data_IF_363943528444
#
_entry.id   IF_363943528444
#
_cell.length_a   1.000
_cell.length_b   1.000
_cell.length_c   1.000
_cell.angle_alpha   90.00
_cell.angle_beta   90.00
_cell.angle_gamma   90.00
#
_symmetry.space_group_name_H-M   'P 1'
#
loop_
_entity.id
_entity.type
_entity.pdbx_description
1 polymer ?
#
# COMPACT_ATOMS: atom_id res chain seq x y z
N UNK A 1 32.91 -20.48 -58.54
CA UNK A 1 32.32 -19.37 -58.30
C UNK A 1 31.09 -19.43 -57.12
N UNK A 2 31.50 -19.31 -56.05
CA UNK A 2 30.58 -18.94 -54.89
C UNK A 2 30.45 -17.69 -54.59
N UNK A 3 29.49 -16.99 -54.33
CA UNK A 3 29.33 -15.50 -54.09
C UNK A 3 28.21 -15.73 -52.55
N UNK A 4 28.98 -15.61 -51.71
CA UNK A 4 28.71 -15.04 -50.56
C UNK A 4 28.22 -14.36 -50.42
N UNK A 5 26.51 -14.03 -50.14
CA UNK A 5 25.85 -12.60 -49.76
C UNK A 5 25.66 -12.92 -48.37
N UNK A 6 26.29 -11.90 -47.36
CA UNK A 6 26.23 -11.48 -46.33
C UNK A 6 24.78 -10.68 -46.13
N UNK A 7 24.00 -11.50 -45.17
CA UNK A 7 22.89 -10.37 -44.79
C UNK A 7 23.18 -9.88 -43.84
N UNK A 8 23.09 -8.30 -43.84
CA UNK A 8 23.16 -7.21 -42.47
C UNK A 8 22.06 -7.55 -41.54
N UNK A 9 21.75 -8.42 -40.84
CA UNK A 9 20.38 -8.01 -39.88
C UNK A 9 20.60 -6.93 -39.25
N UNK A 10 20.01 -5.89 -39.54
CA UNK A 10 19.80 -4.58 -38.45
C UNK A 10 18.99 -4.36 -37.53
N UNK A 11 19.71 -4.81 -36.31
CA UNK A 11 19.05 -5.07 -35.11
C UNK A 11 19.00 -2.84 -34.46
N UNK A 12 17.16 -3.11 -35.01
CA UNK A 12 16.52 -1.46 -34.92
C UNK A 12 16.28 -1.71 -33.20
N UNK A 13 17.39 -1.37 -32.63
CA UNK A 13 16.99 -1.28 -30.86
C UNK A 13 15.66 0.05 -30.74
N UNK A 14 14.60 -0.55 -30.40
CA UNK A 14 13.31 0.54 -30.31
C UNK A 14 13.96 0.86 -29.06
N UNK A 15 14.24 2.16 -28.99
CA UNK A 15 14.41 2.94 -27.81
C UNK A 15 13.16 3.59 -27.62
N UNK A 16 12.40 2.95 -26.62
CA UNK A 16 11.05 3.33 -26.03
C UNK A 16 10.81 3.51 -25.22
N UNK A 17 10.53 4.32 -24.40
CA UNK A 17 10.30 5.18 -23.74
C UNK A 17 11.22 5.80 -22.28
N UNK A 18 11.77 7.31 -22.41
CA UNK A 18 12.52 7.52 -22.11
C UNK A 18 11.41 9.28 -20.96
N UNK A 19 10.28 9.22 -21.83
CA UNK A 19 9.59 10.37 -22.00
C UNK A 19 8.57 11.10 -20.77
N UNK A 20 8.51 9.53 -19.65
CA UNK A 20 8.07 9.96 -18.36
C UNK A 20 8.13 10.99 -17.16
N UNK A 21 9.86 10.58 -17.34
CA UNK A 21 10.89 10.43 -15.86
C UNK A 21 11.62 11.98 -16.62
N UNK A 22 11.55 12.76 -17.51
CA UNK A 22 12.08 13.66 -17.82
C UNK A 22 11.52 14.90 -16.62
N UNK A 23 12.17 14.82 -15.26
CA UNK A 23 11.54 16.06 -14.71
C UNK A 23 11.68 15.64 -13.78
N UNK A 24 11.41 14.67 -12.73
CA UNK A 24 11.25 14.34 -11.28
C UNK A 24 12.44 14.04 -10.46
N UNK A 25 13.01 14.55 -10.07
CA UNK A 25 13.94 14.50 -8.72
C UNK A 25 13.98 12.90 -7.72
N UNK A 26 14.87 12.34 -8.17
CA UNK A 26 14.88 11.23 -6.74
C UNK A 26 15.59 11.71 -5.59
N UNK A 27 15.65 11.76 -4.11
CA UNK A 27 16.19 12.00 -3.20
C UNK A 27 18.08 10.62 -2.95
N UNK A 28 18.88 11.31 -2.52
CA UNK A 28 20.01 10.24 -2.21
C UNK A 28 19.97 9.17 -1.36
N UNK A 29 20.28 7.96 -1.22
CA UNK A 29 19.90 7.04 0.23
C UNK A 29 20.02 6.99 1.32
N UNK A 30 18.68 7.37 2.23
CA UNK A 30 18.77 7.82 3.40
C UNK A 30 19.58 9.40 3.63
N UNK A 31 19.56 9.66 2.21
CA UNK A 31 20.16 11.70 2.18
C UNK A 31 19.00 12.00 2.68
N UNK A 32 18.93 13.97 2.85
CA UNK A 32 18.85 14.60 3.15
C UNK A 32 17.26 15.28 1.89
N UNK A 33 16.30 15.12 1.86
CA UNK A 33 15.43 16.02 0.87
C UNK A 33 15.79 17.27 0.11
N UNK A 34 16.29 17.23 -0.98
CA UNK A 34 16.45 18.95 -1.59
C UNK A 34 14.82 19.04 -1.47
N UNK A 35 14.73 20.22 -1.16
CA UNK A 35 13.67 21.58 -1.10
C UNK A 35 13.76 22.30 -1.77
N UNK A 36 12.16 22.65 -2.45
CA UNK A 36 12.12 23.69 -3.10
C UNK A 36 11.21 24.61 -3.19
N UNK A 37 11.93 26.36 -3.12
CA UNK A 37 10.31 27.25 -2.76
C UNK A 37 8.72 27.28 -3.54
N UNK A 38 8.09 27.37 -3.23
CA UNK A 38 6.74 27.04 -3.90
C UNK A 38 6.71 28.11 -5.22
N UNK A 39 7.07 29.09 -5.14
CA UNK A 39 7.88 29.61 -6.29
C UNK A 39 8.55 28.74 -7.52
N UNK A 40 9.26 28.49 -6.84
CA UNK A 40 10.17 27.58 -8.23
C UNK A 40 9.24 26.49 -8.85
N UNK A 41 7.60 26.52 -8.31
CA UNK A 41 6.83 25.25 -9.56
C UNK A 41 5.75 26.46 -9.09
N UNK A 42 5.61 27.91 -9.95
CA UNK A 42 4.81 28.60 -9.12
C UNK A 42 3.54 28.35 -8.78
N UNK A 43 3.63 27.72 -7.40
CA UNK A 43 2.67 27.58 -6.13
C UNK A 43 2.23 28.31 -5.23
N UNK A 44 1.32 28.56 -5.20
CA UNK A 44 0.67 30.29 -3.99
C UNK A 44 1.26 29.60 -2.59
N UNK A 45 2.23 30.45 -2.06
CA UNK A 45 2.58 29.70 -0.36
C UNK A 45 1.58 30.05 -0.04
N UNK A 46 0.48 31.09 0.18
CA UNK A 46 -0.23 31.59 1.22
C UNK A 46 -0.97 30.34 1.12
N UNK A 47 -1.57 29.57 0.29
CA UNK A 47 -2.71 28.58 0.31
C UNK A 47 -1.87 27.50 0.75
N UNK A 48 -0.27 26.94 0.15
CA UNK A 48 0.15 26.06 0.70
C UNK A 48 0.18 26.17 2.02
N UNK A 49 0.45 27.45 2.90
CA UNK A 49 0.73 27.81 4.09
C UNK A 49 -0.47 27.46 4.99
N UNK A 50 -1.70 27.68 4.51
CA UNK A 50 -3.18 27.20 4.55
C UNK A 50 -3.27 25.98 5.24
N UNK A 51 -3.16 24.95 3.87
CA UNK A 51 -3.18 23.93 4.28
C UNK A 51 -2.31 23.05 5.40
N UNK A 52 -1.33 23.73 5.30
CA UNK A 52 -0.24 22.80 6.71
C UNK A 52 -1.05 23.09 7.80
N UNK A 53 -1.71 24.51 8.03
CA UNK A 53 -2.07 24.96 9.16
C UNK A 53 -3.34 24.35 9.71
N UNK A 54 -3.36 23.87 8.09
CA UNK A 54 -4.99 23.03 8.25
C UNK A 54 -4.70 21.21 8.79
N UNK A 55 -3.40 20.82 8.30
CA UNK A 55 -3.27 19.49 8.84
C UNK A 55 -2.70 19.65 9.95
N UNK A 56 -1.65 20.66 10.83
CA UNK A 56 -1.60 20.68 12.28
C UNK A 56 -2.34 21.00 12.93
N UNK A 57 -3.48 21.72 12.58
CA UNK A 57 -5.03 22.07 13.35
C UNK A 57 -5.76 20.74 13.38
N UNK A 58 -5.67 19.49 12.80
CA UNK A 58 -6.67 18.71 12.60
C UNK A 58 -5.71 17.41 12.81
N UNK A 59 -5.13 17.20 14.33
CA UNK A 59 -4.51 16.43 14.79
C UNK A 59 -5.80 15.40 14.34
N UNK A 60 -5.40 13.84 14.33
CA UNK A 60 -6.27 12.39 14.65
C UNK A 60 -6.61 12.37 16.24
N UNK A 61 -8.19 12.80 16.42
CA UNK A 61 -8.69 12.49 17.75
C UNK A 61 -8.66 11.32 18.77
N UNK A 62 -8.04 10.16 18.08
CA UNK A 62 -7.64 9.10 18.95
C UNK A 62 -6.77 8.79 19.81
N UNK A 63 -6.31 8.30 20.51
CA UNK A 63 -5.61 8.25 21.83
C UNK A 63 -4.53 7.89 21.19
N UNK A 64 -3.29 8.22 21.83
CA UNK A 64 -1.68 8.25 21.27
C UNK A 64 -1.25 7.30 21.74
N UNK A 65 -1.46 6.36 22.75
CA UNK A 65 -1.57 4.86 23.13
C UNK A 65 -2.26 4.08 22.23
N UNK A 66 -1.90 3.40 20.85
CA UNK A 66 -2.22 2.60 19.81
C UNK A 66 -3.01 1.76 20.24
N UNK A 67 -2.41 0.71 21.72
CA UNK A 67 -3.35 -0.37 21.92
C UNK A 67 -4.33 -0.27 22.51
N UNK A 68 -4.77 0.98 23.40
CA UNK A 68 -6.19 1.24 23.85
C UNK A 68 -6.86 1.94 22.17
N UNK A 69 -5.92 2.73 21.24
CA UNK A 69 -6.73 2.91 20.15
C UNK A 69 -7.53 2.11 19.24
N UNK A 70 -6.55 0.77 18.86
CA UNK A 70 -6.96 -0.63 18.51
C UNK A 70 -8.27 -1.27 19.02
N UNK A 71 -8.06 -1.61 20.48
CA UNK A 71 -9.25 -1.69 21.44
C UNK A 71 -10.74 -1.25 21.05
N UNK A 72 -10.29 0.23 21.36
CA UNK A 72 -11.67 0.86 20.99
C UNK A 72 -12.33 1.04 19.07
N UNK A 73 -11.12 1.08 18.48
CA UNK A 73 -11.20 0.98 17.09
C UNK A 73 -11.93 -0.09 16.80
N UNK A 74 -11.96 -1.59 17.25
CA UNK A 74 -12.11 -2.83 17.09
C UNK A 74 -13.36 -3.58 18.03
N UNK A 75 -13.51 -2.61 19.04
CA UNK A 75 -14.47 -3.51 20.21
C UNK A 75 -15.61 -3.94 19.69
N UNK A 76 -16.49 -3.88 18.68
CA UNK A 76 -17.10 -5.03 17.82
C UNK A 76 -16.76 -6.32 17.62
N UNK A 77 -15.16 -6.43 16.93
CA UNK A 77 -14.44 -7.64 16.34
C UNK A 77 -14.96 -8.82 17.92
N UNK A 78 -15.29 -10.11 17.59
CA UNK A 78 -15.52 -11.25 18.52
C UNK A 78 -13.63 -11.15 18.44
N UNK A 79 -13.36 -11.50 19.51
CA UNK A 79 -11.96 -11.78 19.93
C UNK A 79 -10.81 -10.71 19.49
N UNK A 80 -11.23 -9.54 19.53
CA UNK A 80 -10.40 -8.58 19.21
C UNK A 80 -9.15 -8.40 20.22
N UNK A 81 -8.22 -8.99 20.01
CA UNK A 81 -7.14 -8.49 20.42
C UNK A 81 -5.88 -7.87 19.98
N UNK A 82 -4.59 -7.35 21.08
CA UNK A 82 -3.84 -6.79 20.61
C UNK A 82 -2.06 -7.69 20.44
N UNK A 83 -1.74 -8.25 19.17
CA UNK A 83 -1.27 -9.50 18.89
C UNK A 83 -0.17 -9.23 18.17
N UNK A 84 0.34 -8.28 18.16
CA UNK A 84 1.74 -7.69 17.58
C UNK A 84 1.80 -6.92 17.74
N UNK A 85 3.59 -6.23 17.98
CA UNK A 85 4.01 -4.97 18.10
C UNK A 85 3.08 -3.53 17.72
N UNK A 86 3.29 -2.95 19.00
CA UNK A 86 2.75 -1.29 19.02
C UNK A 86 3.77 -0.52 19.41
N UNK A 87 3.23 1.14 19.11
CA UNK A 87 4.07 1.91 19.25
C UNK A 87 3.09 3.47 19.96
N UNK A 88 3.34 4.27 20.80
CA UNK A 88 2.48 5.27 20.76
C UNK A 88 3.12 6.04 19.85
N UNK A 89 1.95 6.82 19.58
CA UNK A 89 1.91 7.57 18.04
C UNK A 89 2.26 9.15 18.18
N UNK A 90 3.28 9.49 17.64
CA UNK A 90 3.37 10.87 17.07
C UNK A 90 2.01 11.95 17.04
N UNK A 91 2.37 13.44 17.03
CA UNK A 91 1.51 14.25 16.60
C UNK A 91 1.24 14.09 14.76
N UNK A 92 0.58 15.31 14.46
CA UNK A 92 0.56 15.65 13.01
C UNK A 92 1.97 15.98 12.36
N UNK A 93 2.36 15.44 11.14
CA UNK A 93 3.07 15.46 10.67
C UNK A 93 3.21 14.98 9.09
N UNK A 94 3.96 15.15 8.26
CA UNK A 94 3.59 14.81 6.68
C UNK A 94 4.22 15.71 5.97
N UNK A 95 4.54 15.79 4.58
CA UNK A 95 5.07 16.33 3.29
C UNK A 95 4.79 16.30 2.18
N UNK A 96 5.05 17.32 1.29
CA UNK A 96 4.35 17.74 0.22
C UNK A 96 5.50 17.82 -1.13
N UNK A 97 5.24 16.73 -1.66
CA UNK A 97 6.14 17.10 -2.83
C UNK A 97 5.77 17.28 -4.46
N UNK A 98 6.36 18.35 -4.98
CA UNK A 98 5.91 18.22 -6.12
C UNK A 98 7.49 18.40 -7.19
N UNK A 99 7.53 17.44 -8.24
CA UNK A 99 7.94 16.99 -9.11
C UNK A 99 9.48 16.19 -8.25
N UNK A 100 9.08 15.63 -7.01
CA UNK A 100 9.95 14.65 -5.78
C UNK A 100 10.90 15.73 -5.61
N UNK A 101 10.62 17.20 -5.59
CA UNK A 101 11.21 18.40 -4.59
C UNK A 101 10.21 18.45 -2.90
N UNK A 102 10.79 18.88 -1.97
CA UNK A 102 9.84 19.04 -1.03
C UNK A 102 9.85 20.51 -0.90
N UNK A 103 8.37 20.78 -0.72
CA UNK A 103 7.61 22.60 -1.17
C UNK A 103 6.90 22.60 -0.02
N UNK A 104 6.81 21.84 1.06
CA UNK A 104 6.07 21.87 2.41
C UNK A 104 6.30 20.38 3.50
N UNK A 105 6.70 20.68 4.09
CA UNK A 105 6.53 19.98 5.27
C UNK A 105 6.47 20.29 6.96
N UNK A 106 5.78 19.14 7.30
CA UNK A 106 5.51 19.95 9.36
C UNK A 106 5.92 18.53 9.99
N UNK A 107 5.87 18.92 11.59
CA UNK A 107 6.03 17.81 12.41
C UNK A 107 7.49 17.41 12.31
N UNK A 108 7.04 16.22 13.13
CA UNK A 108 8.44 15.24 12.99
C UNK A 108 8.62 14.17 12.10
N UNK A 109 9.15 14.42 10.79
CA UNK A 109 9.09 13.62 9.40
C UNK A 109 9.95 12.37 9.55
N UNK A 110 10.70 12.54 10.52
CA UNK A 110 11.75 10.85 10.97
C UNK A 110 11.27 9.98 12.04
N UNK A 111 10.25 10.74 12.47
CA UNK A 111 9.69 9.85 13.43
C UNK A 111 9.13 8.44 12.66
N UNK A 112 9.52 7.47 13.23
CA UNK A 112 9.00 5.82 12.93
C UNK A 112 8.14 5.79 13.67
N UNK A 113 6.82 5.58 13.40
CA UNK A 113 5.72 4.98 13.37
C UNK A 113 4.83 4.37 13.04
N UNK A 114 3.73 3.07 13.52
CA UNK A 114 2.96 2.34 13.18
C UNK A 114 2.04 3.00 11.16
N UNK A 115 2.13 2.28 10.23
CA UNK A 115 1.52 2.85 9.35
C UNK A 115 0.25 2.28 9.04
N UNK A 116 -0.71 1.35 9.98
CA UNK A 116 -1.44 0.37 9.78
C UNK A 116 -2.01 0.39 8.14
N UNK A 117 -3.08 -0.03 7.69
CA UNK A 117 -3.18 -0.58 6.14
C UNK A 117 -2.49 0.32 4.69
N UNK A 118 -1.45 1.10 5.46
CA UNK A 118 -0.56 1.73 3.97
C UNK A 118 0.18 0.71 4.41
N UNK A 119 0.61 -0.40 5.06
CA UNK A 119 1.45 -2.04 4.96
C UNK A 119 0.82 -2.39 3.46
N UNK A 120 -0.99 -2.48 3.28
CA UNK A 120 -1.38 -3.17 2.37
C UNK A 120 -0.39 -2.65 0.92
N UNK A 121 -0.52 -1.55 0.63
CA UNK A 121 0.42 -1.56 -0.50
C UNK A 121 1.45 -1.56 -1.56
N UNK A 122 2.35 -1.53 0.21
CA UNK A 122 3.69 -2.27 0.13
C UNK A 122 3.33 -3.60 0.10
N UNK A 123 2.63 -4.46 0.69
CA UNK A 123 2.64 -5.77 0.58
C UNK A 123 1.79 -6.36 -1.18
N UNK A 124 1.01 -5.06 -1.47
CA UNK A 124 0.72 -5.32 -3.23
C UNK A 124 1.52 -5.01 -4.05
N UNK A 125 2.86 -4.19 -3.54
CA UNK A 125 4.40 -4.08 -4.20
C UNK A 125 4.88 -4.97 -4.35
N UNK A 126 4.76 -6.18 -3.21
CA UNK A 126 5.52 -7.38 -3.52
C UNK A 126 5.43 -8.46 -4.23
N UNK A 127 3.73 -8.49 -4.48
CA UNK A 127 2.94 -9.45 -5.30
C UNK A 127 3.17 -9.04 -6.99
N UNK A 128 3.47 -7.65 -7.11
CA UNK A 128 3.76 -7.01 -8.53
C UNK A 128 5.37 -7.55 -8.62
N UNK A 129 5.92 -7.48 -7.41
CA UNK A 129 8.10 -7.84 -7.97
C UNK A 129 7.46 -9.14 -7.83
N UNK A 130 7.09 -10.37 -7.42
CA UNK A 130 6.86 -11.58 -7.53
C UNK A 130 6.25 -11.75 -9.18
N UNK A 131 5.24 -11.31 -9.62
CA UNK A 131 4.96 -10.97 -10.88
C UNK A 131 6.30 -10.77 -12.31
N UNK A 132 6.62 -9.40 -11.69
CA UNK A 132 7.70 -9.30 -12.24
C UNK A 132 8.98 -10.23 -12.50
N UNK A 133 9.24 -10.88 -11.16
CA UNK A 133 10.31 -12.14 -11.70
C UNK A 133 9.41 -13.32 -11.84
N UNK A 134 8.55 -13.26 -12.65
CA UNK A 134 7.93 -14.45 -12.71
C UNK A 134 7.71 -15.72 -11.85
N UNK A 135 7.55 -15.08 -10.35
CA UNK A 135 6.70 -16.26 -9.37
C UNK A 135 5.80 -16.62 -9.88
N UNK A 136 4.96 -15.37 -9.64
CA UNK A 136 3.37 -15.12 -10.74
C UNK A 136 3.42 -15.34 -11.41
N UNK A 137 2.56 -16.13 -12.76
CA UNK A 137 2.23 -16.16 -14.45
C UNK A 137 1.48 -14.95 -14.29
N UNK A 138 0.28 -14.63 -13.80
CA UNK A 138 -0.47 -14.00 -13.76
C UNK A 138 -1.72 -13.67 -12.41
N UNK A 139 -2.19 -12.16 -12.34
CA UNK A 139 -2.77 -12.33 -11.48
C UNK A 139 -4.04 -12.86 -11.48
N UNK A 140 -4.73 -13.21 -12.86
CA UNK A 140 -5.54 -14.65 -12.84
C UNK A 140 -5.43 -15.66 -12.45
N UNK A 141 -4.51 -15.92 -12.22
CA UNK A 141 -3.77 -17.54 -11.90
C UNK A 141 -4.43 -18.33 -10.48
N UNK A 142 -4.86 -19.37 -10.13
CA UNK A 142 -5.42 -19.86 -8.82
C UNK A 142 -4.48 -19.59 -7.84
N UNK A 143 -4.46 -19.22 -6.35
CA UNK A 143 -3.64 -19.09 -5.78
C UNK A 143 -3.19 -20.60 -5.13
N UNK A 144 -4.43 -21.07 -5.43
CA UNK A 144 -3.81 -23.03 -5.40
C UNK A 144 -3.20 -23.46 -6.09
N UNK A 145 -2.67 -22.86 -6.87
CA UNK A 145 -1.84 -23.75 -7.77
C UNK A 145 -0.15 -23.39 -7.54
N UNK A 146 -0.42 -22.66 -6.74
CA UNK A 146 1.18 -21.90 -5.99
C UNK A 146 1.00 -21.99 -4.75
N UNK A 147 0.22 -22.74 -3.51
CA UNK A 147 0.17 -22.77 -2.48
C UNK A 147 -0.83 -24.20 -2.22
N UNK A 148 0.40 -24.84 -1.90
CA UNK A 148 -0.67 -26.33 -1.50
C UNK A 148 -1.03 -27.05 -0.16
N UNK A 149 -0.52 -26.00 0.96
CA UNK A 149 -0.37 -26.59 1.82
C UNK A 149 -2.27 -26.86 2.72
N UNK A 150 -3.38 -26.71 2.19
CA UNK A 150 -4.60 -26.79 2.34
C UNK A 150 -5.64 -25.08 2.51
N UNK A 151 -4.78 -24.11 2.28
CA UNK A 151 -4.91 -22.91 2.94
C UNK A 151 -6.19 -22.50 1.88
N UNK A 152 -6.19 -22.68 -0.18
CA UNK A 152 -7.09 -22.68 -0.86
C UNK A 152 -7.41 -24.30 -1.36
N UNK A 153 -7.82 -25.07 -0.47
CA UNK A 153 -8.41 -26.25 -0.51
C UNK A 153 -10.46 -26.20 -0.43
N UNK A 154 -10.68 -27.10 -1.21
CA UNK A 154 -12.40 -26.85 -0.80
C UNK A 154 -12.85 -26.45 -1.80
N UNK A 155 -14.12 -26.61 -2.26
CA UNK A 155 -15.37 -25.97 -3.77
C UNK A 155 -15.38 -24.24 -3.28
N UNK A 156 -14.64 -23.43 -2.47
CA UNK A 156 -14.98 -22.02 -2.24
C UNK A 156 -13.18 -21.24 -2.86
N UNK A 157 -12.45 -22.21 -1.99
CA UNK A 157 -11.11 -21.26 -2.03
C UNK A 157 -9.96 -21.87 -2.58
N UNK A 158 -10.54 -22.83 -3.34
CA UNK A 158 -9.64 -23.52 -4.85
C UNK A 158 -10.16 -22.42 -5.96
N UNK A 159 -11.53 -21.62 -5.99
CA UNK A 159 -11.66 -20.71 -6.89
C UNK A 159 -10.87 -19.42 -6.94
N UNK A 160 -10.03 -18.82 -5.99
CA UNK A 160 -9.45 -18.01 -5.19
C UNK A 160 -8.45 -17.78 -6.01
N UNK A 161 -8.42 -16.12 -6.83
CA UNK A 161 -6.75 -16.03 -7.80
C UNK A 161 -6.55 -14.70 -7.08
N UNK A 162 -4.98 -14.55 -7.24
CA UNK A 162 -4.43 -13.38 -7.11
C UNK A 162 -4.96 -12.29 -6.51
N UNK A 163 -5.49 -12.16 -8.08
CA UNK A 163 -6.79 -10.61 -7.95
C UNK A 163 -7.48 -10.84 -7.20
N UNK A 164 -8.22 -11.59 -6.91
CA UNK A 164 -9.15 -11.59 -5.70
C UNK A 164 -8.27 -11.24 -4.41
N UNK A 165 -7.56 -11.57 -3.85
CA UNK A 165 -6.82 -11.21 -2.72
C UNK A 165 -6.61 -9.91 -2.92
N UNK A 166 -5.90 -9.31 -3.87
CA UNK A 166 -5.40 -7.87 -4.42
C UNK A 166 -6.25 -7.06 -4.09
N UNK A 167 -7.80 -7.32 -4.40
CA UNK A 167 -8.44 -6.72 -4.25
C UNK A 167 -9.41 -6.79 -3.23
N UNK A 168 -9.44 -7.51 -2.18
CA UNK A 168 -9.91 -7.74 -1.17
C UNK A 168 -11.91 -8.23 -1.38
N UNK A 169 -11.80 -9.04 -2.96
CA UNK A 169 -12.70 -10.04 -2.93
C UNK A 169 -12.92 -11.15 -3.50
N UNK A 170 -12.17 -11.82 -2.56
CA UNK A 170 -12.03 -13.55 -2.58
C UNK A 170 -12.61 -13.92 -1.63
N UNK A 171 -13.31 -13.30 -0.57
CA UNK A 171 -14.35 -14.14 0.12
C UNK A 171 -13.75 -14.96 0.84
N UNK A 172 -12.22 -15.41 1.00
CA UNK A 172 -11.97 -16.87 1.85
C UNK A 172 -11.92 -16.89 2.97
N UNK A 173 -12.21 -18.01 2.95
CA UNK A 173 -13.51 -18.36 4.44
C UNK A 173 -12.28 -19.75 5.21
N UNK A 174 -11.94 -19.28 6.21
CA UNK A 174 -11.03 -19.93 7.25
C UNK A 174 -10.62 -19.58 8.38
N UNK A 175 -9.23 -20.14 8.84
CA UNK A 175 -9.20 -19.34 9.82
C UNK A 175 -7.48 -19.73 9.64
N UNK A 176 -6.68 -18.20 9.76
CA UNK A 176 -5.13 -17.78 10.02
C UNK A 176 -4.94 -17.86 10.96
N UNK A 177 -3.73 -18.53 11.70
CA UNK A 177 -2.68 -18.07 12.87
C UNK A 177 -3.82 -18.29 14.08
N UNK A 178 -5.31 -18.85 14.22
CA UNK A 178 -6.10 -19.01 15.06
C UNK A 178 -7.72 -17.47 14.43
N UNK A 179 -7.32 -16.67 13.60
CA UNK A 179 -8.00 -15.76 13.49
C UNK A 179 -8.80 -16.43 12.28
N UNK A 180 -10.54 -15.74 12.43
CA UNK A 180 -11.38 -15.96 12.07
C UNK A 180 -11.70 -14.85 10.55
N UNK A 181 -12.15 -15.43 9.78
CA UNK A 181 -12.51 -14.42 8.54
C UNK A 181 -13.40 -13.78 8.67
N UNK A 182 -14.71 -14.52 9.57
CA UNK A 182 -15.84 -13.74 9.76
C UNK A 182 -15.57 -12.62 11.07
N UNK A 183 -14.40 -13.12 11.77
CA UNK A 183 -14.75 -12.37 13.07
C UNK A 183 -13.85 -10.98 12.78
N UNK A 184 -13.72 -10.67 11.39
CA UNK A 184 -12.92 -9.35 11.53
C UNK A 184 -14.20 -8.60 10.42
N UNK A 185 -14.55 -7.38 11.41
CA UNK A 185 -15.29 -6.48 10.90
C UNK A 185 -17.05 -7.13 10.54
N UNK A 186 -17.18 -7.87 11.09
CA UNK A 186 -18.97 -8.76 11.42
C UNK A 186 -19.55 -7.56 10.86
N UNK A 187 -20.48 -7.59 9.93
CA UNK A 187 -21.98 -7.03 9.43
C UNK A 187 -22.27 -6.51 10.94
N UNK A 188 -22.74 -5.15 10.99
CA UNK A 188 -23.36 -4.47 12.16
C UNK A 188 -24.54 -4.93 12.57
N UNK A 189 -25.78 -5.71 11.54
CA UNK A 189 -26.73 -6.56 11.81
C UNK A 189 -26.47 -8.03 12.68
N UNK A 190 -26.93 -8.74 12.97
CA UNK A 190 -26.69 -10.24 13.54
C UNK A 190 -25.54 -10.39 14.46
N UNK A 191 -25.46 -11.94 14.86
CA UNK A 191 -24.55 -11.89 16.19
C UNK A 191 -23.42 -13.47 15.29
N UNK A 192 -22.49 -13.68 16.56
CA UNK A 192 -21.28 -14.95 16.30
C UNK A 192 -21.94 -15.98 15.29
N UNK A 193 -22.94 -16.30 15.33
CA UNK A 193 -23.45 -17.35 14.60
C UNK A 193 -24.33 -17.02 13.20
N UNK A 194 -24.42 -15.82 13.07
CA UNK A 194 -25.24 -15.30 11.78
C UNK A 194 -23.67 -15.05 10.94
N UNK A 195 -22.90 -14.69 10.98
CA UNK A 195 -21.11 -14.04 10.36
C UNK A 195 -20.55 -15.52 10.37
N UNK A 196 -20.56 -16.80 11.40
CA UNK A 196 -19.88 -17.65 11.31
C UNK A 196 -20.09 -18.38 10.39
N UNK A 197 -21.80 -18.91 10.06
CA UNK A 197 -22.11 -19.58 9.30
C UNK A 197 -23.01 -18.71 7.85
N UNK A 198 -22.71 -17.47 7.25
CA UNK A 198 -23.06 -16.82 6.27
C UNK A 198 -22.79 -17.38 5.07
N UNK A 199 -23.67 -17.27 4.43
CA UNK A 199 -23.49 -17.94 2.75
C UNK A 199 -22.03 -17.17 2.56
N UNK A 200 -21.42 -17.53 1.24
CA UNK A 200 -19.82 -17.60 1.05
C UNK A 200 -20.09 -16.89 -0.16
N UNK A 201 -19.94 -15.29 -0.75
CA UNK A 201 -19.96 -14.87 -2.12
C UNK A 201 -18.97 -15.31 -2.87
N UNK A 202 -19.47 -15.60 -4.23
CA UNK A 202 -18.50 -16.01 -5.19
C UNK A 202 -17.31 -15.00 -5.45
N UNK A 203 -16.01 -15.44 -5.53
CA UNK A 203 -14.62 -14.93 -5.39
C UNK A 203 -14.57 -13.98 -6.52
N UNK A 204 -14.43 -12.45 -6.25
CA UNK A 204 -14.72 -11.86 -7.42
C UNK A 204 -16.11 -10.64 -7.47
N UNK A 205 -16.66 -11.15 -6.46
CA UNK A 205 -18.19 -10.61 -7.01
C UNK A 205 -18.00 -9.33 -5.88
N UNK A 206 -17.84 -9.60 -4.27
CA UNK A 206 -18.29 -8.55 -3.83
C UNK A 206 -16.53 -7.94 -3.20
N UNK A 207 -16.51 -6.51 -2.60
CA UNK A 207 -15.43 -6.55 -2.26
C UNK A 207 -16.02 -6.61 -0.49
N UNK A 208 -14.98 -7.20 0.13
CA UNK A 208 -15.17 -7.32 1.71
C UNK A 208 -13.76 -6.45 2.36
N UNK A 209 -13.44 -5.82 3.01
CA UNK A 209 -12.39 -5.15 3.48
C UNK A 209 -12.14 -5.63 4.77
N UNK A 210 -11.18 -7.06 5.15
CA UNK A 210 -10.82 -7.58 5.71
C UNK A 210 -9.29 -8.30 5.95
N UNK A 211 -8.86 -8.14 7.23
CA UNK A 211 -7.41 -7.89 7.28
C UNK A 211 -7.01 -9.07 7.70
N UNK A 212 -7.86 -10.51 8.26
CA UNK A 212 -7.61 -11.85 7.77
C UNK A 212 -7.44 -12.46 7.13
N UNK A 213 -8.43 -11.48 5.56
CA UNK A 213 -8.03 -12.07 3.84
C UNK A 213 -6.73 -11.30 3.81
N UNK A 214 -6.30 -10.10 3.36
CA UNK A 214 -4.79 -9.36 3.70
C UNK A 214 -3.86 -10.44 4.34
N UNK A 215 -3.90 -10.87 5.38
CA UNK A 215 -2.84 -12.02 6.00
C UNK A 215 -2.45 -13.42 5.41
N UNK A 216 -3.96 -13.97 4.53
CA UNK A 216 -3.97 -14.36 3.99
C UNK A 216 -2.99 -14.56 2.79
N UNK A 217 -2.99 -13.11 1.74
CA UNK A 217 -1.82 -12.82 0.95
C UNK A 217 -0.56 -12.44 1.41
N UNK A 218 -0.59 -12.19 2.69
CA UNK A 218 0.92 -12.01 3.19
C UNK A 218 1.63 -13.17 3.29
N UNK A 219 0.63 -14.20 3.85
CA UNK A 219 0.87 -15.74 4.14
C UNK A 219 1.26 -16.27 2.52
N UNK A 220 0.46 -16.24 1.30
CA UNK A 220 0.91 -16.74 0.81
C UNK A 220 2.37 -16.31 -0.40
N UNK A 221 2.30 -14.77 -0.40
CA UNK A 221 3.63 -14.64 -0.42
C UNK A 221 4.85 -14.98 0.18
N UNK A 222 4.48 -15.10 1.64
CA UNK A 222 5.65 -15.50 2.29
C UNK A 222 5.95 -16.80 1.80
N UNK A 223 5.33 -17.98 1.27
CA UNK A 223 5.46 -19.15 0.94
C UNK A 223 6.09 -19.13 -0.59
N UNK A 224 5.14 -18.17 -1.54
CA UNK A 224 5.84 -17.68 -2.67
C UNK A 224 7.16 -17.59 -2.82
N UNK A 225 8.18 -16.38 -1.91
CA UNK A 225 8.98 -15.56 -2.26
C UNK A 225 9.98 -16.79 -1.21
N UNK A 226 9.84 -17.72 -0.16
CA UNK A 226 10.44 -18.72 0.60
C UNK A 226 11.16 -17.57 1.73
N UNK A 227 11.17 -16.66 1.45
CA UNK A 227 11.96 -15.88 2.16
C UNK A 227 10.75 -14.86 3.45
N UNK A 228 11.13 -14.90 4.23
CA UNK A 228 10.32 -13.42 5.47
C UNK A 228 10.29 -12.14 4.55
N UNK A 229 9.05 -11.75 4.44
CA UNK A 229 8.84 -10.61 3.49
C UNK A 229 9.60 -9.34 3.89
N UNK A 230 9.82 -8.93 4.61
CA UNK A 230 10.58 -7.75 5.26
C UNK A 230 12.25 -8.28 4.84
N UNK A 231 12.63 -9.25 4.48
CA UNK A 231 13.78 -9.21 4.06
C UNK A 231 13.52 -9.13 2.61
N UNK A 232 12.72 -9.52 1.66
CA UNK A 232 12.49 -9.31 0.12
C UNK A 232 12.27 -8.04 -0.34
N UNK A 233 11.43 -7.17 0.74
CA UNK A 233 10.38 -5.88 0.50
C UNK A 233 12.04 -4.78 1.06
N UNK A 234 13.36 -5.27 1.78
CA UNK A 234 14.32 -4.14 2.04
C UNK A 234 15.24 -4.66 0.85
N UNK A 235 14.97 -5.74 -0.30
CA UNK A 235 16.27 -6.18 -1.15
C UNK A 235 15.46 -5.10 -2.41
N UNK A 236 14.30 -5.84 -2.51
CA UNK A 236 13.92 -5.60 -3.80
C UNK A 236 12.93 -4.28 -4.24
N UNK A 237 12.69 -3.41 -3.14
CA UNK A 237 12.58 -2.11 -2.80
C UNK A 237 12.90 -0.80 -2.00
N UNK A 238 12.84 -1.49 -0.61
CA UNK A 238 13.62 -0.55 0.04
C UNK A 238 14.78 0.32 -0.19
N UNK A 239 15.88 -1.14 -0.38
CA UNK A 239 17.21 -0.30 -0.57
C UNK A 239 17.13 0.34 -2.24
N UNK A 240 16.71 -0.26 -3.20
CA UNK A 240 16.61 0.17 -4.61
C UNK A 240 16.04 1.82 -4.23
N UNK A 241 14.93 2.49 -3.25
CA UNK A 241 13.95 3.67 -3.47
C UNK A 241 15.33 4.25 -2.32
N UNK A 242 15.92 3.90 -2.21
CA UNK A 242 17.08 4.57 -0.75
C UNK A 242 16.30 4.73 0.40
N UNK A 243 15.54 4.30 0.77
CA UNK A 243 14.73 4.24 2.34
C UNK A 243 15.58 3.92 3.47
N UNK A 244 15.51 4.55 4.03
CA UNK A 244 16.74 4.93 5.71
C UNK A 244 16.46 3.45 6.14
N UNK A 245 17.53 2.95 7.25
CA UNK A 245 17.59 1.10 7.45
C UNK A 245 16.20 1.94 8.84
N UNK A 246 15.77 2.67 9.15
CA UNK A 246 14.17 2.62 10.63
C UNK A 246 13.31 2.04 10.47
N UNK A 247 12.73 1.36 9.59
CA UNK A 247 11.58 0.86 9.02
C UNK A 247 11.51 -0.26 8.99
N UNK A 248 10.64 -0.92 9.99
CA UNK A 248 10.13 -2.29 10.19
C UNK A 248 8.82 -3.07 9.79
N UNK A 249 8.93 -4.10 9.56
CA UNK A 249 7.69 -4.69 9.60
C UNK A 249 7.49 -6.37 10.56
N UNK A 250 6.84 -6.30 10.92
CA UNK A 250 6.32 -7.15 12.21
C UNK A 250 4.85 -7.82 11.87
N UNK A 251 4.44 -9.04 12.35
CA UNK A 251 3.45 -10.08 11.99
C UNK A 251 2.92 -9.69 14.04
N UNK A 252 2.31 -10.82 14.21
CA UNK A 252 1.34 -11.11 15.73
C UNK A 252 2.12 -11.88 16.00
N UNK A 253 3.13 -12.03 17.26
CA UNK A 253 3.73 -13.11 18.24
C UNK A 253 3.59 -14.78 17.71
N UNK A 254 2.34 -14.82 17.60
CA UNK A 254 1.90 -16.74 16.75
C UNK A 254 2.01 -16.47 15.46
N UNK A 255 1.71 -15.62 14.54
CA UNK A 255 1.91 -15.60 13.32
C UNK A 255 3.28 -16.27 12.70
N UNK A 256 3.56 -18.12 12.55
CA UNK A 256 4.79 -18.43 12.11
C UNK A 256 4.30 -19.15 10.98
N UNK A 257 5.48 -19.47 10.14
CA UNK A 257 5.20 -20.26 9.20
C UNK A 257 6.60 -21.01 8.86
N UNK A 258 6.73 -22.05 8.21
CA UNK A 258 7.95 -23.12 7.81
C UNK A 258 7.92 -23.40 6.76
N UNK A 259 9.31 -22.69 6.35
CA UNK A 259 9.94 -22.20 4.94
C UNK A 259 11.16 -23.02 4.97
N UNK A 260 11.24 -23.87 4.09
CA UNK A 260 12.39 -24.48 3.95
C UNK A 260 12.79 -25.28 5.13
N UNK A 261 12.26 -25.93 6.12
CA UNK A 261 12.67 -26.58 7.12
C UNK A 261 12.91 -25.14 8.42
N UNK A 262 12.45 -23.98 7.95
CA UNK A 262 12.81 -22.64 9.39
C UNK A 262 11.71 -22.37 9.57
N UNK A 263 11.77 -22.04 11.08
CA UNK A 263 10.42 -21.23 11.64
C UNK A 263 10.77 -19.86 10.97
N UNK A 264 9.43 -19.17 10.15
CA UNK A 264 9.89 -17.97 9.78
C UNK A 264 8.37 -17.19 10.45
N UNK A 265 9.00 -15.75 11.10
CA UNK A 265 7.35 -14.98 11.14
C UNK A 265 7.10 -14.61 10.12
N UNK A 266 5.71 -14.42 9.99
CA UNK A 266 4.89 -14.38 9.10
C UNK A 266 4.23 -12.81 9.20
N UNK A 267 4.14 -11.80 8.36
CA UNK A 267 3.81 -9.90 8.84
C UNK A 267 2.83 -9.83 8.45
N UNK A 268 1.99 -9.19 9.43
CA UNK A 268 0.90 -8.67 8.85
C UNK A 268 0.36 -8.16 8.01
N UNK A 269 -0.46 -7.87 7.04
CA UNK A 269 -0.58 -7.65 5.97
C UNK A 269 -1.67 -5.52 6.58
N UNK A 270 -1.73 -5.60 7.28
CA UNK A 270 -2.22 -4.38 7.99
C UNK A 270 -2.30 -3.60 9.28
N UNK A 271 -1.80 -4.55 10.17
CA UNK A 271 -1.41 -3.86 11.43
C UNK A 271 -3.00 -3.96 12.07
N UNK A 272 -3.73 -4.59 12.28
CA UNK A 272 -5.20 -4.49 12.53
C UNK A 272 -5.39 -4.71 14.30
N UNK A 273 -4.86 -6.18 14.15
CA UNK A 273 -3.92 -6.23 15.74
C UNK A 273 -2.92 -5.84 16.65
N UNK A 274 -2.28 -4.98 15.64
CA UNK A 274 -0.98 -4.05 15.82
C UNK A 274 -0.13 -5.32 15.06
N UNK A 275 1.41 -4.89 14.81
CA UNK A 275 2.42 -5.14 13.88
C UNK A 275 2.18 -4.69 12.30
N UNK A 276 2.32 -5.03 11.17
CA UNK A 276 2.31 -3.74 10.50
C UNK A 276 3.85 -3.27 10.22
N UNK A 277 3.76 -2.08 9.31
CA UNK A 277 5.04 -1.94 9.06
C UNK A 277 4.71 -0.10 9.94
N UNK A 278 6.04 0.07 10.56
CA UNK A 278 6.53 0.89 11.11
C UNK A 278 7.68 1.82 10.51
N UNK A 279 7.09 2.99 9.82
CA UNK A 279 8.09 3.61 8.81
C UNK A 279 8.13 5.23 9.38
N UNK A 280 8.98 5.78 8.93
CA UNK A 280 8.76 7.69 8.94
C UNK A 280 8.18 8.24 7.63
N UNK A 281 7.99 9.13 7.64
CA UNK A 281 6.89 9.87 6.78
C UNK A 281 7.96 10.82 5.09
N UNK A 282 9.14 10.10 5.29
CA UNK A 282 10.48 10.51 4.68
C UNK A 282 10.53 8.88 3.78
N UNK A 283 10.50 8.18 4.45
CA UNK A 283 10.80 6.80 3.35
C UNK A 283 9.23 6.28 2.94
N UNK A 284 8.12 6.83 3.45
CA UNK A 284 6.77 6.66 2.75
C UNK A 284 6.23 7.70 1.25
N UNK A 285 7.21 9.13 1.44
CA UNK A 285 7.47 10.12 0.71
C UNK A 285 8.13 8.49 -0.26
N UNK A 286 8.87 8.32 -0.43
CA UNK A 286 10.00 7.78 -1.28
C UNK A 286 8.94 6.23 -1.98
N UNK A 287 8.43 5.86 -1.63
CA UNK A 287 7.57 4.72 -1.84
C UNK A 287 6.39 5.42 -2.90
N UNK A 288 5.96 6.73 -2.27
CA UNK A 288 4.95 7.52 -3.26
C UNK A 288 5.47 7.93 -4.24
N UNK A 289 6.38 8.63 -4.24
CA UNK A 289 7.36 8.91 -5.64
C UNK A 289 7.53 7.61 -6.56
N UNK A 290 8.13 6.59 -6.47
CA UNK A 290 8.28 5.72 -7.04
C UNK A 290 6.93 5.36 -7.75
N UNK A 291 5.68 5.40 -7.53
CA UNK A 291 4.56 5.34 -7.81
C UNK A 291 4.08 6.43 -9.18
N UNK A 292 4.75 7.47 -8.49
CA UNK A 292 4.53 8.81 -9.21
C UNK A 292 5.89 8.35 -10.79
N UNK A 293 6.69 7.82 -10.39
CA UNK A 293 7.53 7.60 -11.38
C UNK A 293 7.22 6.08 -11.92
N UNK A 294 6.00 5.92 -12.09
CA UNK A 294 5.29 4.55 -12.87
C UNK A 294 6.72 3.61 -12.78
N UNK A 295 6.93 3.76 -11.57
CA UNK A 295 8.19 2.04 -10.78
C UNK A 295 9.92 2.48 -11.22
N UNK A 296 9.64 3.58 -11.82
CA UNK A 296 11.51 3.89 -12.11
C UNK A 296 12.11 4.54 -10.93
N UNK A 297 12.96 4.19 -10.64
CA UNK A 297 14.05 5.31 -9.60
C UNK A 297 15.07 5.39 -10.25
N UNK A 298 15.84 6.80 -10.82
CA UNK A 298 17.06 7.21 -10.80
C UNK A 298 17.28 6.56 -12.41
N UNK A 299 16.17 6.47 -13.56
CA UNK A 299 16.47 5.42 -14.32
C UNK A 299 16.01 3.57 -14.29
N UNK A 300 16.36 3.41 -13.11
CA UNK A 300 16.41 2.15 -12.96
C UNK A 300 14.82 1.61 -12.96
N UNK A 301 14.19 0.73 -13.55
CA UNK A 301 12.96 0.08 -12.98
C UNK A 301 12.86 -1.28 -12.34
N UNK A 302 12.47 -0.91 -11.18
CA UNK A 302 12.23 -1.31 -10.59
C UNK A 302 10.66 -2.16 -10.30
N UNK A 303 9.69 -1.48 -10.64
CA UNK A 303 8.51 -1.96 -10.51
C UNK A 303 8.02 -2.06 -11.94
N UNK A 304 7.58 -3.20 -12.72
CA UNK A 304 6.80 -2.72 -13.80
C UNK A 304 5.29 -1.50 -13.98
N UNK A 305 5.41 -1.11 -14.80
CA UNK A 305 4.55 0.34 -14.97
C UNK A 305 3.03 -0.49 -15.05
N UNK A 306 2.80 -1.59 -16.16
CA UNK A 306 2.17 -2.45 -15.98
C UNK A 306 1.15 -2.68 -14.75
N UNK A 307 2.13 -3.18 -13.60
CA UNK A 307 1.67 -3.54 -12.06
C UNK A 307 1.16 -2.07 -11.74
N UNK A 308 1.85 -1.12 -11.86
CA UNK A 308 1.40 -0.10 -11.44
C UNK A 308 -0.45 0.68 -12.21
N UNK A 309 -0.61 0.36 -12.94
CA UNK A 309 -1.45 0.51 -13.98
C UNK A 309 -2.46 -0.29 -13.57
N UNK A 310 -2.34 -1.85 -13.53
CA UNK A 310 -3.09 -2.32 -12.99
C UNK A 310 -4.09 -2.27 -11.52
N UNK A 311 -2.35 -1.82 -10.26
CA UNK A 311 -2.91 -1.26 -9.02
C UNK A 311 -4.25 -0.55 -8.80
N UNK A 312 -3.73 0.31 -9.75
CA UNK A 312 -4.54 1.80 -9.65
C UNK A 312 -5.27 2.02 -10.56
N UNK A 313 -6.34 0.43 -11.54
CA UNK A 313 -7.47 0.57 -12.31
C UNK A 313 -8.71 0.02 -11.06
N UNK A 314 -9.80 0.84 -11.41
CA UNK A 314 -10.58 0.34 -10.48
C UNK A 314 -11.32 -1.29 -11.03
N UNK A 315 -11.29 -1.80 -9.55
CA UNK A 315 -11.79 -3.32 -9.34
C UNK A 315 -13.36 -3.15 -9.76
N UNK A 316 -14.08 -4.22 -10.84
CA UNK A 316 -15.18 -4.36 -10.58
C UNK A 316 -16.27 -3.94 -9.73
N UNK A 317 -16.28 -4.91 -8.73
CA UNK A 317 -16.84 -4.63 -7.61
C UNK A 317 -17.10 -3.64 -6.52
N UNK A 318 -15.71 -2.85 -6.96
CA UNK A 318 -15.47 -1.36 -5.61
C UNK A 318 -14.37 -0.11 -6.83
N UNK A 319 -15.56 0.61 -7.39
CA UNK A 319 -14.61 1.91 -8.39
C UNK A 319 -13.61 2.31 -7.28
N UNK A 320 -13.78 2.68 -6.06
CA UNK A 320 -12.79 3.24 -5.28
C UNK A 320 -11.60 2.46 -5.00
N UNK A 321 -11.46 0.73 -5.40
CA UNK A 321 -10.54 -0.02 -4.99
C UNK A 321 -9.67 -0.53 -6.30
N UNK A 322 -8.37 -0.44 -6.27
CA UNK A 322 -7.55 -1.29 -7.21
C UNK A 322 -6.97 -2.70 -6.12
N UNK A 323 -6.03 -2.84 -6.49
CA UNK A 323 -4.83 -3.72 -5.73
C UNK A 323 -4.10 -3.19 -4.64
N UNK A 324 -4.85 -3.23 -3.55
CA UNK A 324 -4.58 -2.29 -2.39
C UNK A 324 -4.32 -0.80 -2.56
N UNK A 325 -4.90 -0.02 -3.31
CA UNK A 325 -5.51 1.11 -3.43
C UNK A 325 -6.31 1.76 -3.29
N UNK A 326 -6.58 2.42 -2.45
CA UNK A 326 -7.84 3.21 -2.72
C UNK A 326 -7.47 4.22 -3.93
N UNK A 327 -8.70 4.80 -4.93
CA UNK A 327 -9.01 5.38 -5.78
C UNK A 327 -9.81 6.26 -5.68
N UNK A 328 -9.80 7.73 -6.29
CA UNK A 328 -11.06 8.46 -6.31
C UNK A 328 -12.08 9.02 -6.87
N UNK A 329 -12.11 7.11 -7.53
CA UNK A 329 -13.65 7.13 -8.02
C UNK A 329 -14.59 7.56 -8.00
N UNK A 330 -15.92 7.96 -8.59
CA UNK A 330 -17.44 8.23 -7.94
C UNK A 330 -17.58 7.09 -6.88
N UNK A 331 -18.13 7.28 -6.42
CA UNK A 331 -18.62 6.14 -5.04
C UNK A 331 -18.08 6.88 -3.84
N UNK A 332 -18.93 6.03 -2.74
CA UNK A 332 -18.58 6.67 -1.57
C UNK A 332 -17.08 6.56 -0.89
N UNK A 333 -16.08 6.58 -1.60
CA UNK A 333 -14.60 7.45 -1.01
C UNK A 333 -14.14 8.17 -1.82
N UNK A 334 -15.07 8.74 -2.66
CA UNK A 334 -15.09 9.95 -3.59
C UNK A 334 -14.79 11.18 -3.06
N UNK A 335 -13.67 12.04 -3.23
CA UNK A 335 -13.31 13.56 -2.65
C UNK A 335 -13.88 14.19 -3.64
N UNK A 336 -14.89 15.23 -3.56
CA UNK A 336 -15.61 15.69 -4.64
C UNK A 336 -14.63 17.06 -5.04
N UNK A 337 -14.39 17.60 -6.39
CA UNK A 337 -13.17 18.45 -6.54
C UNK A 337 -11.84 17.81 -6.56
N UNK A 338 -11.49 16.78 -6.24
CA UNK A 338 -9.83 16.29 -6.40
C UNK A 338 -10.08 15.11 -7.74
N UNK A 339 -9.48 15.22 -8.01
CA UNK A 339 -8.94 14.56 -9.65
C UNK A 339 -9.45 13.03 -9.76
N UNK A 340 -10.33 11.99 -10.20
CA UNK A 340 -10.30 11.05 -10.58
C UNK A 340 -9.02 9.97 -10.55
N UNK A 341 -7.76 10.64 -11.20
CA UNK A 341 -6.77 10.19 -11.29
C UNK A 341 -5.90 9.89 -9.84
N UNK A 342 -6.16 10.38 -8.95
CA UNK A 342 -5.86 10.42 -7.62
C UNK A 342 -6.01 9.15 -6.88
N UNK A 343 -4.94 8.20 -6.19
CA UNK A 343 -4.68 7.34 -5.73
C UNK A 343 -4.11 7.09 -4.40
N UNK A 344 -4.33 6.25 -3.57
CA UNK A 344 -3.81 6.38 -2.14
C UNK A 344 -3.99 5.12 -1.47
N UNK A 345 -2.77 5.03 -0.63
CA UNK A 345 -2.83 4.35 0.58
C UNK A 345 -3.02 4.82 1.48
N UNK A 346 -4.27 4.51 2.70
CA UNK A 346 -4.50 4.40 3.77
C UNK A 346 -4.11 3.70 5.01
N UNK A 347 -4.56 4.47 6.05
CA UNK A 347 -4.51 3.88 7.42
C UNK A 347 -4.73 4.40 8.55
N UNK A 348 -5.28 3.43 9.25
CA UNK A 348 -5.93 4.04 10.66
C UNK A 348 -5.42 5.27 11.04
N UNK A 349 -6.46 5.98 11.76
CA UNK A 349 -5.66 7.49 12.15
C UNK A 349 -4.83 8.14 11.42
N UNK A 350 -5.60 8.39 10.09
CA UNK A 350 -5.15 9.00 9.40
C UNK A 350 -3.41 9.07 8.68
N UNK A 351 -3.11 8.04 8.46
CA UNK A 351 -1.93 7.54 7.86
C UNK A 351 -2.01 7.45 6.29
N UNK A 352 -1.34 8.25 5.20
CA UNK A 352 -2.04 8.72 3.91
C UNK A 352 -0.53 8.58 3.17
N UNK A 353 -0.33 7.94 1.72
CA UNK A 353 0.69 8.21 0.80
C UNK A 353 -0.84 8.97 -0.17
N UNK A 354 -0.98 9.76 -0.71
CA UNK A 354 -1.15 10.41 -1.76
C UNK A 354 -0.92 10.99 -3.01
N UNK A 355 -0.96 9.95 -4.15
CA UNK A 355 -0.20 10.53 -5.84
C UNK A 355 -1.13 11.02 -6.45
N UNK A 356 -1.06 12.69 -6.86
CA UNK A 356 -1.68 13.37 -8.01
C UNK A 356 -0.75 13.39 -9.19
N UNK A 357 -1.14 12.48 -9.90
CA UNK A 357 -0.42 12.08 -11.51
C UNK A 357 -0.14 13.27 -12.22
N UNK A 358 -1.73 13.98 -12.42
CA UNK A 358 -1.49 15.21 -13.20
C UNK A 358 -1.02 16.52 -12.54
N UNK A 359 -0.73 16.44 -11.25
CA UNK A 359 -0.18 17.29 -10.71
C UNK A 359 1.28 17.19 -10.32
N UNK A 360 2.08 16.23 -10.49
CA UNK A 360 3.29 15.74 -10.19
C UNK A 360 3.62 16.14 -8.78
N UNK A 361 2.10 15.34 -7.78
CA UNK A 361 2.15 15.93 -6.78
C UNK A 361 2.33 14.33 -5.71
N UNK A 362 3.47 14.02 -4.41
CA UNK A 362 3.20 13.26 -3.64
C UNK A 362 2.65 13.71 -2.63
N UNK A 363 1.78 13.62 -1.46
CA UNK A 363 1.62 13.58 -0.52
C UNK A 363 1.80 12.90 0.64
N UNK A 364 2.33 13.02 1.68
CA UNK A 364 2.73 11.82 2.97
C UNK A 364 1.98 12.85 4.41
N UNK A 365 0.81 11.82 4.79
CA UNK A 365 -0.07 12.35 6.11
C UNK A 365 0.09 11.54 7.15
N UNK A 366 0.58 11.65 8.52
CA UNK A 366 0.49 11.33 9.58
C UNK A 366 0.00 11.94 10.91
N UNK A 367 -1.18 11.10 11.36
CA UNK A 367 -2.09 11.38 12.56
C UNK A 367 -3.23 12.93 11.95
N UNK A 368 -3.27 13.12 10.88
CA UNK A 368 -4.62 13.76 10.27
C UNK A 368 -5.80 13.52 10.28
N UNK A 369 -6.96 13.75 11.32
CA UNK A 369 -8.33 13.14 11.61
C UNK A 369 -8.67 12.54 9.87
N UNK A 370 -9.08 11.08 9.69
CA UNK A 370 -9.64 10.83 8.47
C UNK A 370 -10.54 11.51 7.76
N UNK A 371 -11.32 11.78 8.35
CA UNK A 371 -12.52 12.85 7.68
C UNK A 371 -11.83 14.10 6.96
N UNK A 372 -10.68 14.67 7.51
CA UNK A 372 -10.27 15.87 6.81
C UNK A 372 -9.61 16.15 5.80
N UNK A 373 -9.35 14.25 5.65
CA UNK A 373 -8.19 14.02 4.43
C UNK A 373 -8.63 14.94 2.66
N UNK A 374 -9.86 14.45 2.52
CA UNK A 374 -10.27 15.28 1.37
C UNK A 374 -10.19 16.89 1.19
N UNK A 375 -10.76 17.24 2.61
CA UNK A 375 -10.21 18.79 2.40
C UNK A 375 -9.18 19.10 2.55
N UNK A 376 -7.77 18.48 2.71
CA UNK A 376 -6.69 18.80 2.95
C UNK A 376 -6.08 18.46 1.59
N UNK A 377 -6.29 17.54 1.11
CA UNK A 377 -6.31 17.86 -0.36
C UNK A 377 -6.52 18.93 -1.38
N UNK A 378 -8.08 19.13 -1.59
CA UNK A 378 -8.65 20.09 -2.13
C UNK A 378 -8.07 21.28 -1.65
N UNK A 379 -7.13 21.52 -0.19
CA UNK A 379 -6.38 23.06 0.12
C UNK A 379 -5.16 22.66 -1.12
N UNK A 380 -4.37 22.00 -0.82
CA UNK A 380 -3.49 21.43 -1.66
C UNK A 380 -3.57 21.74 -3.19
N UNK A 381 -4.52 21.14 -3.77
CA UNK A 381 -4.57 21.53 -5.13
C UNK A 381 -4.97 22.43 -5.35
N UNK A 382 -5.43 23.67 -4.80
CA UNK A 382 -6.01 25.17 -5.00
C UNK A 382 -4.56 25.82 -4.75
N UNK A 383 -3.59 25.37 -4.19
CA UNK A 383 -2.27 26.44 -3.84
C UNK A 383 -1.42 26.06 -5.60
N UNK A 384 -2.31 25.18 -6.17
CA UNK A 384 -1.38 24.48 -7.29
C UNK A 384 -1.72 25.46 -8.91
N UNK A 385 -0.65 25.57 -10.17
CA UNK A 385 -1.05 26.90 -10.55
C UNK A 385 -1.96 25.74 -11.46
#
# INVERSE_FOLDING_TARGET
MLKNTWLLAIITCAIFTANAQQGLYFPEPAGDWATKTPADFDISATELQRAVAYAESHEYSGPKDLRLAILKGFEREPYHEVLGPVKPRGGPAGMILKKGYVVASWGDTKRVDMTFSVTKSFLSTLAGLARDRGLIGSEADLVSDYIWDGTFEGAHNSKIRWSHLLQQNSDWSGSLWGLKDWADRPPREGGVDDWKYRPLKEPGTVMEYNDVRVNVLAYSLTQLWRQPLPTVLKRELMDPIGASPSWRWFGYDHAWSVIDGYKVQSVTGGGHSGGGIFINAEDMARFGLLFLGKGVWKGNRILSESWIQDATTPSKPNPNYGYMWWLNQPGDRHWEGVPETVYYAAGFGGNFIVVVPEQELVMVLRWLEPSEIGAFVQQVLKAMP
#
